data_IF_485133151015
#
_entry.id   IF_485133151015
#
_cell.length_a   1.000
_cell.length_b   1.000
_cell.length_c   1.000
_cell.angle_alpha   90.00
_cell.angle_beta   90.00
_cell.angle_gamma   90.00
#
_symmetry.space_group_name_H-M   'P 1'
#
loop_
_entity.id
_entity.type
_entity.pdbx_description
1 polymer ?
#
# COMPACT_ATOMS: atom_id res chain seq x y z
N UNK A 1 18.96 -28.77 -11.42
CA UNK A 1 17.95 -28.37 -10.34
C UNK A 1 17.27 -29.49 -9.81
N UNK A 2 17.44 -28.97 -8.98
CA UNK A 2 16.60 -30.45 -8.19
C UNK A 2 14.50 -30.14 -8.52
N UNK A 3 14.25 -31.84 -8.57
CA UNK A 3 12.96 -31.67 -8.78
C UNK A 3 12.00 -30.87 -7.68
N UNK A 4 12.59 -31.08 -6.76
CA UNK A 4 12.42 -30.35 -5.10
C UNK A 4 12.44 -28.26 -5.79
N UNK A 5 12.98 -27.87 -6.27
CA UNK A 5 12.93 -26.82 -6.55
C UNK A 5 12.27 -26.15 -7.93
N UNK A 6 11.93 -26.94 -8.78
CA UNK A 6 10.70 -26.84 -9.84
C UNK A 6 9.51 -26.77 -8.98
N UNK A 7 9.37 -27.71 -8.15
CA UNK A 7 7.64 -27.65 -7.85
C UNK A 7 7.38 -26.27 -6.58
N UNK A 8 8.48 -26.26 -5.80
CA UNK A 8 8.36 -24.96 -5.44
C UNK A 8 8.14 -23.82 -6.21
N UNK A 9 8.90 -23.48 -7.64
CA UNK A 9 8.90 -22.07 -8.43
C UNK A 9 7.41 -22.55 -8.82
N UNK A 10 6.78 -23.33 -9.08
CA UNK A 10 5.84 -23.91 -9.84
C UNK A 10 4.48 -23.56 -8.54
N UNK A 11 4.61 -23.59 -7.82
CA UNK A 11 3.60 -23.04 -6.23
C UNK A 11 4.15 -21.59 -6.28
N UNK A 12 4.85 -21.21 -6.22
CA UNK A 12 5.34 -19.26 -6.28
C UNK A 12 4.08 -18.93 -7.51
N UNK A 13 4.68 -19.31 -8.90
CA UNK A 13 4.31 -19.15 -9.78
C UNK A 13 2.65 -19.39 -9.74
N UNK A 14 2.03 -19.62 -9.04
CA UNK A 14 0.85 -20.68 -9.35
C UNK A 14 -0.22 -19.37 -8.18
N UNK A 15 0.52 -19.07 -6.93
CA UNK A 15 0.76 -18.19 -6.26
C UNK A 15 0.41 -16.95 -6.59
N UNK A 16 1.13 -16.46 -7.15
CA UNK A 16 0.81 -14.67 -8.05
C UNK A 16 0.39 -15.04 -8.68
N UNK A 17 -0.08 -15.91 -9.78
CA UNK A 17 -1.09 -15.75 -10.79
C UNK A 17 -2.60 -15.54 -10.30
N UNK A 18 -2.77 -16.45 -9.17
CA UNK A 18 -4.28 -16.27 -8.26
C UNK A 18 -4.02 -14.84 -7.87
N UNK A 19 -3.37 -14.43 -7.28
CA UNK A 19 -3.49 -12.89 -6.31
C UNK A 19 -3.56 -11.63 -7.81
N UNK A 20 -2.55 -12.35 -8.65
CA UNK A 20 -2.56 -10.99 -9.81
C UNK A 20 -4.39 -10.90 -10.12
N UNK A 21 -4.74 -11.97 -10.89
CA UNK A 21 -6.13 -12.56 -11.01
C UNK A 21 -7.71 -11.70 -9.96
N UNK A 22 -6.93 -12.40 -9.11
CA UNK A 22 -7.89 -12.01 -7.48
C UNK A 22 -8.08 -9.90 -8.19
N UNK A 23 -7.07 -9.66 -7.69
CA UNK A 23 -7.07 -8.18 -7.54
C UNK A 23 -7.59 -7.53 -9.22
N UNK A 24 -7.38 -8.51 -10.00
CA UNK A 24 -8.04 -7.69 -11.40
C UNK A 24 -9.54 -8.13 -11.53
N UNK A 25 -10.15 -9.02 -10.95
CA UNK A 25 -11.17 -9.25 -10.85
C UNK A 25 -12.22 -8.88 -9.88
N UNK A 26 -11.57 -8.32 -8.67
CA UNK A 26 -12.17 -8.02 -7.29
C UNK A 26 -11.98 -6.59 -7.73
N UNK A 27 -11.05 -6.02 -8.55
CA UNK A 27 -11.51 -4.09 -8.72
C UNK A 27 -12.66 -4.14 -9.60
N UNK A 28 -12.94 -5.09 -10.39
CA UNK A 28 -14.36 -4.77 -11.10
C UNK A 28 -15.86 -5.69 -10.49
N UNK A 29 -15.24 -6.55 -9.80
CA UNK A 29 -16.55 -7.15 -9.21
C UNK A 29 -15.68 -7.70 -7.83
N UNK A 30 -16.23 -6.27 -6.99
CA UNK A 30 -15.72 -7.17 -5.09
C UNK A 30 -16.79 -8.17 -4.69
N UNK A 31 -17.70 -8.41 -5.13
CA UNK A 31 -18.42 -9.69 -4.55
C UNK A 31 -17.87 -10.81 -5.39
N UNK A 32 -17.28 -10.77 -6.10
CA UNK A 32 -16.99 -12.22 -7.05
C UNK A 32 -16.06 -13.42 -6.37
N UNK A 33 -16.83 -14.72 -6.76
CA UNK A 33 -16.31 -15.57 -5.55
C UNK A 33 -15.19 -16.62 -5.91
N UNK A 34 -14.92 -17.41 -5.12
CA UNK A 34 -13.56 -18.01 -5.33
C UNK A 34 -13.43 -18.77 -6.74
N UNK A 35 -14.62 -19.20 -7.02
CA UNK A 35 -14.50 -20.08 -8.52
C UNK A 35 -14.77 -19.20 -9.53
N UNK A 36 -14.67 -17.59 -9.21
CA UNK A 36 -15.11 -16.51 -10.50
C UNK A 36 -13.62 -16.63 -10.71
N UNK A 37 -12.37 -15.84 -9.72
CA UNK A 37 -11.44 -16.01 -9.18
C UNK A 37 -10.51 -17.32 -10.22
N UNK A 38 -10.74 -18.26 -9.95
CA UNK A 38 -10.16 -19.46 -10.28
C UNK A 38 -10.46 -19.71 -11.94
N UNK A 39 -11.68 -19.60 -12.14
CA UNK A 39 -11.67 -19.09 -14.01
C UNK A 39 -11.00 -18.10 -14.50
N UNK A 40 -10.74 -16.75 -13.43
CA UNK A 40 -10.39 -15.89 -14.43
C UNK A 40 -8.43 -16.35 -14.36
N UNK A 41 -7.79 -16.71 -13.46
CA UNK A 41 -6.64 -17.03 -13.44
C UNK A 41 -6.36 -18.65 -14.53
N UNK A 42 -7.34 -19.15 -14.40
CA UNK A 42 -6.70 -20.15 -15.26
C UNK A 42 -6.49 -21.18 -14.71
N UNK A 43 -6.80 -21.12 -12.90
CA UNK A 43 -6.21 -22.17 -12.29
C UNK A 43 -7.19 -22.98 -12.19
N UNK A 44 -6.93 -24.20 -11.86
CA UNK A 44 -8.04 -25.29 -11.48
C UNK A 44 -8.45 -25.22 -9.96
N UNK A 45 -9.50 -25.01 -9.28
CA UNK A 45 -10.82 -24.78 -8.03
C UNK A 45 -9.14 -25.77 -7.25
N UNK A 46 -9.10 -26.98 -7.28
CA UNK A 46 -8.81 -27.56 -6.82
C UNK A 46 -7.38 -26.85 -6.35
N UNK A 47 -6.14 -26.57 -6.88
CA UNK A 47 -5.31 -25.64 -6.55
C UNK A 47 -5.37 -24.55 -6.01
N UNK A 48 -6.49 -23.56 -6.79
CA UNK A 48 -6.83 -22.17 -5.85
C UNK A 48 -6.98 -22.50 -4.41
N UNK A 49 -7.85 -23.55 -3.66
CA UNK A 49 -7.85 -24.14 -2.73
C UNK A 49 -6.83 -24.68 -1.61
N UNK A 50 -5.80 -24.81 -2.70
CA UNK A 50 -4.74 -25.48 -1.78
C UNK A 50 -3.81 -24.36 -1.69
N UNK A 51 -3.98 -23.63 -2.31
CA UNK A 51 -2.83 -22.21 -2.21
C UNK A 51 -3.85 -20.97 -0.73
N UNK A 52 -4.94 -20.96 -1.23
CA UNK A 52 -6.45 -20.44 -0.50
C UNK A 52 -7.34 -20.74 -0.15
N UNK A 53 -7.17 -21.45 1.03
CA UNK A 53 -8.67 -22.46 1.47
C UNK A 53 -9.71 -21.63 1.51
N UNK A 54 -9.99 -20.53 1.87
CA UNK A 54 -10.82 -19.58 1.83
C UNK A 54 -10.86 -18.37 1.30
N UNK A 55 -12.09 -17.22 1.46
CA UNK A 55 -11.43 -16.12 0.87
C UNK A 55 -10.93 -14.98 1.58
N UNK A 56 -10.44 -15.34 2.42
CA UNK A 56 -10.04 -13.96 3.72
C UNK A 56 -8.51 -14.95 3.52
N UNK A 57 -8.01 -16.02 3.53
CA UNK A 57 -7.06 -16.36 3.38
C UNK A 57 -6.37 -15.44 1.90
N UNK A 58 -6.89 -15.25 0.86
CA UNK A 58 -6.95 -14.66 0.08
C UNK A 58 -6.45 -13.31 -0.31
N UNK A 59 -7.61 -12.62 0.22
CA UNK A 59 -7.71 -11.14 0.67
C UNK A 59 -6.25 -11.00 1.69
N UNK A 60 -6.04 -11.55 2.61
CA UNK A 60 -4.76 -11.29 3.70
C UNK A 60 -3.60 -11.24 2.56
N UNK A 61 -3.23 -12.03 1.70
CA UNK A 61 -2.53 -12.24 0.84
C UNK A 61 -2.39 -10.91 -0.92
N UNK A 62 -3.59 -10.46 -0.77
CA UNK A 62 -3.65 -9.17 -1.60
C UNK A 62 -3.08 -7.78 -0.53
N UNK A 63 -3.60 -8.03 0.52
CA UNK A 63 -3.03 -7.02 1.47
C UNK A 63 -1.21 -7.08 1.58
N UNK A 64 -0.50 -8.26 2.21
CA UNK A 64 0.97 -8.66 1.39
C UNK A 64 1.57 -8.05 0.71
N UNK A 65 0.69 -8.05 -0.92
CA UNK A 65 1.00 -7.26 -1.93
C UNK A 65 0.99 -5.78 -1.99
N UNK A 66 -0.17 -5.24 -1.55
CA UNK A 66 -0.43 -3.91 -1.48
C UNK A 66 1.01 -3.53 -0.84
N UNK A 67 1.25 -3.95 0.80
CA UNK A 67 2.28 -3.20 1.49
C UNK A 67 3.55 -3.35 0.64
N UNK A 68 3.67 -4.48 0.31
CA UNK A 68 5.19 -4.82 -0.49
C UNK A 68 5.26 -3.75 -1.41
N UNK A 69 4.02 -3.33 -2.25
CA UNK A 69 4.25 -2.54 -3.42
C UNK A 69 4.25 -0.68 -2.71
N UNK A 70 3.86 -0.82 -1.56
CA UNK A 70 4.04 0.42 -0.93
C UNK A 70 5.15 0.77 -0.22
N UNK A 71 5.40 -0.47 0.03
CA UNK A 71 7.10 -0.53 0.73
C UNK A 71 8.43 -0.14 -0.08
N UNK A 72 8.32 -0.57 -1.53
CA UNK A 72 8.73 -0.44 -2.73
C UNK A 72 8.86 0.88 -2.89
N UNK A 73 7.74 1.81 -3.03
CA UNK A 73 7.51 3.33 -3.30
C UNK A 73 8.41 3.83 -1.92
N UNK A 74 8.09 3.79 -0.62
CA UNK A 74 8.55 4.29 0.50
C UNK A 74 9.91 4.18 0.65
N UNK A 75 10.54 3.13 0.20
CA UNK A 75 12.18 3.01 0.39
C UNK A 75 12.29 3.99 -0.92
N UNK A 76 12.08 3.97 -2.07
CA UNK A 76 12.72 4.83 -3.46
C UNK A 76 12.54 6.15 -3.07
N UNK A 77 11.93 6.42 -2.54
CA UNK A 77 11.40 8.65 -1.96
C UNK A 77 12.25 8.34 -0.64
N UNK A 78 12.37 7.63 -0.29
CA UNK A 78 13.13 8.28 1.04
C UNK A 78 14.06 7.59 1.66
N UNK A 79 14.94 7.30 0.47
CA UNK A 79 16.47 6.40 0.48
C UNK A 79 17.24 7.47 0.40
N UNK A 80 18.47 7.40 1.35
CA UNK A 80 19.70 8.56 1.44
C UNK A 80 20.45 8.69 0.10
N UNK A 81 19.67 9.42 -0.92
CA UNK A 81 20.07 9.74 -2.20
C UNK A 81 19.23 10.91 -2.49
N UNK A 82 18.12 11.07 -2.32
CA UNK A 82 17.24 11.94 -2.99
C UNK A 82 17.22 13.12 -2.27
N UNK A 83 17.69 14.10 -3.38
CA UNK A 83 18.26 15.60 -3.07
C UNK A 83 16.69 15.99 -3.51
N UNK A 84 16.82 17.28 -2.26
CA UNK A 84 15.42 17.99 -2.91
C UNK A 84 14.47 18.68 -1.45
N UNK A 85 13.51 19.76 -2.01
CA UNK A 85 12.98 19.67 -0.89
C UNK A 85 11.74 19.14 0.09
N UNK A 86 12.10 17.91 1.07
CA UNK A 86 11.48 17.24 2.25
C UNK A 86 10.44 17.44 2.16
N UNK A 87 9.79 18.52 2.34
CA UNK A 87 8.39 18.61 1.86
C UNK A 87 7.54 18.17 0.83
N UNK A 88 8.18 18.64 -0.04
CA UNK A 88 7.70 17.93 -1.65
C UNK A 88 8.23 16.39 -2.23
N UNK A 89 9.46 15.90 -1.19
CA UNK A 89 9.24 14.45 -1.69
C UNK A 89 8.35 13.64 -0.77
N UNK A 90 7.67 14.19 0.71
CA UNK A 90 6.51 14.10 1.14
C UNK A 90 4.92 13.85 0.93
N UNK A 91 4.88 15.19 0.00
CA UNK A 91 4.17 15.27 -0.90
C UNK A 91 4.21 14.32 -1.71
N UNK A 92 4.88 13.92 -2.69
CA UNK A 92 4.95 13.01 -3.81
C UNK A 92 4.83 12.01 -3.02
N UNK A 93 5.72 11.41 -1.76
CA UNK A 93 5.52 10.19 -1.23
C UNK A 93 3.62 9.91 -1.28
N UNK A 94 2.75 10.91 -0.12
CA UNK A 94 1.69 10.73 -0.03
C UNK A 94 0.57 10.60 -1.08
N UNK A 95 1.02 11.43 -2.25
CA UNK A 95 0.14 11.34 -3.74
C UNK A 95 0.46 10.19 -4.41
N UNK A 96 1.77 9.28 -4.36
CA UNK A 96 2.16 8.06 -4.40
C UNK A 96 1.27 7.04 -4.01
N UNK A 97 1.27 6.92 -2.98
CA UNK A 97 0.58 5.97 -1.84
C UNK A 97 -1.05 5.95 -2.14
N UNK A 98 -1.52 6.93 -2.10
CA UNK A 98 -3.17 7.68 -2.65
C UNK A 98 -3.34 7.13 -3.88
N UNK A 99 -2.01 7.14 -4.59
CA UNK A 99 -2.47 6.44 -6.26
C UNK A 99 -2.57 4.78 -6.01
N UNK A 100 -2.00 4.00 -5.19
CA UNK A 100 -2.17 2.93 -5.03
C UNK A 100 -3.60 2.66 -4.66
N UNK A 101 -4.26 3.44 -3.50
CA UNK A 101 -5.27 2.81 -3.07
C UNK A 101 -6.41 2.82 -4.27
N UNK A 102 -6.43 3.49 -5.53
CA UNK A 102 -7.03 3.43 -6.77
C UNK A 102 -7.47 1.93 -7.60
N UNK A 103 -5.79 1.28 -7.45
CA UNK A 103 -5.94 -0.31 -7.42
C UNK A 103 -6.22 -0.79 -6.82
N UNK A 104 -6.69 -0.55 -5.65
CA UNK A 104 -6.67 -1.69 -4.42
C UNK A 104 -8.04 -1.19 -3.47
N UNK A 105 -8.64 -0.47 -4.28
CA UNK A 105 -9.92 0.16 -3.86
C UNK A 105 -11.65 -0.74 -3.35
N UNK A 106 -11.30 -1.88 -3.84
CA UNK A 106 -12.22 -2.69 -2.91
C UNK A 106 -11.87 -3.50 -1.81
N UNK A 107 -10.93 -3.60 -1.51
CA UNK A 107 -9.92 -3.47 0.42
C UNK A 107 -10.45 -2.67 0.87
N UNK A 108 -10.72 -1.36 0.49
CA UNK A 108 -11.37 -0.54 1.77
C UNK A 108 -12.77 -0.55 2.20
N UNK A 109 -13.34 -1.13 1.03
CA UNK A 109 -15.25 -1.49 1.53
C UNK A 109 -15.57 -2.77 2.12
N UNK A 110 -14.35 -3.21 2.76
CA UNK A 110 -14.37 -4.97 3.30
C UNK A 110 -14.52 -4.50 4.71
N UNK A 111 -15.10 -5.24 5.27
CA UNK A 111 -15.29 -5.22 6.44
C UNK A 111 -14.40 -5.89 7.53
N UNK A 112 -13.37 -6.38 6.82
CA UNK A 112 -12.53 -7.72 6.63
C UNK A 112 -10.69 -7.07 6.94
N UNK A 113 -11.46 -5.65 7.78
CA UNK A 113 -10.50 -4.86 8.30
C UNK A 113 -9.45 -5.54 9.88
N UNK A 114 -9.72 -6.47 10.15
CA UNK A 114 -9.32 -6.44 11.72
C UNK A 114 -7.78 -7.49 11.07
N UNK A 115 -7.48 -8.05 9.74
CA UNK A 115 -6.86 -9.08 9.80
C UNK A 115 -5.20 -7.87 8.80
N UNK A 116 -6.13 -7.12 8.75
CA UNK A 116 -5.44 -5.56 7.73
C UNK A 116 -4.47 -4.48 9.02
N UNK A 117 -5.19 -4.66 10.25
CA UNK A 117 -4.46 -3.82 11.15
C UNK A 117 -3.51 -4.53 11.64
N UNK A 118 -3.17 -6.00 11.67
CA UNK A 118 -1.90 -5.87 12.42
C UNK A 118 -0.97 -6.39 11.27
N UNK A 119 -1.13 -6.60 9.92
CA UNK A 119 -0.60 -6.29 9.08
C UNK A 119 0.26 -5.10 8.99
N UNK A 120 -0.72 -3.79 9.00
CA UNK A 120 -0.48 -2.49 8.68
C UNK A 120 0.39 -1.80 9.92
N UNK A 121 0.35 -2.47 11.28
CA UNK A 121 0.80 -1.85 12.48
C UNK A 121 2.23 -2.49 12.41
N UNK A 122 2.47 -3.92 11.76
CA UNK A 122 3.77 -4.50 11.58
C UNK A 122 4.58 -3.54 10.45
N UNK A 123 4.13 -3.22 9.49
CA UNK A 123 4.37 -2.49 8.14
C UNK A 123 4.22 -1.18 8.83
N UNK A 124 3.77 -0.10 9.58
CA UNK A 124 4.33 1.15 9.51
C UNK A 124 5.53 1.43 10.99
N UNK A 125 5.69 0.19 11.65
CA UNK A 125 6.89 0.06 12.77
C UNK A 125 7.99 -0.10 11.41
N UNK A 126 7.83 -0.75 10.33
CA UNK A 126 9.46 -1.09 9.63
C UNK A 126 9.78 0.19 8.76
N UNK A 127 8.84 1.05 8.37
CA UNK A 127 8.61 2.23 7.38
C UNK A 127 9.77 3.36 8.15
N UNK A 128 10.64 3.68 6.93
CA UNK A 128 11.91 4.67 7.23
C UNK A 128 11.05 6.26 7.58
N UNK A 129 9.72 6.05 7.46
CA UNK A 129 8.72 7.88 7.77
C UNK A 129 9.26 8.43 8.78
N UNK A 130 8.92 8.02 9.94
CA UNK A 130 9.50 8.33 10.90
C UNK A 130 10.73 8.76 10.95
N UNK A 131 11.69 8.05 10.67
CA UNK A 131 13.38 8.34 11.11
C UNK A 131 13.39 9.28 9.54
N UNK A 132 13.19 9.40 8.55
CA UNK A 132 13.25 10.49 7.68
C UNK A 132 12.75 12.08 8.14
N UNK A 133 11.42 12.06 8.70
CA UNK A 133 10.56 13.30 9.46
C UNK A 133 11.58 13.53 10.66
N UNK A 134 12.10 12.64 11.61
CA UNK A 134 13.24 12.80 12.35
C UNK A 134 14.25 13.64 12.13
N UNK A 135 15.05 13.28 10.48
CA UNK A 135 16.61 14.01 9.88
C UNK A 135 15.85 15.15 9.26
N UNK A 136 14.69 15.34 8.90
CA UNK A 136 14.45 16.48 8.31
C UNK A 136 14.12 17.86 9.50
N UNK A 137 13.45 17.41 10.41
CA UNK A 137 13.39 18.40 11.99
C UNK A 137 14.67 18.53 12.51
N UNK A 138 15.43 17.53 12.49
CA UNK A 138 16.91 18.29 13.24
C UNK A 138 17.63 18.97 11.99
N UNK A 139 17.49 19.01 10.60
CA UNK A 139 18.03 19.52 10.04
C UNK A 139 17.51 21.05 9.57
N UNK A 140 16.22 21.54 10.22
CA UNK A 140 15.01 22.72 9.92
C UNK A 140 14.72 22.61 9.50
N UNK A 141 14.28 21.59 7.83
CA UNK A 141 13.22 21.77 6.99
C UNK A 141 11.84 21.19 7.06
N UNK A 142 11.84 20.83 8.17
CA UNK A 142 10.65 20.40 9.07
C UNK A 142 10.05 21.10 10.13
N UNK A 143 8.87 21.67 10.12
CA UNK A 143 8.11 21.81 11.47
C UNK A 143 9.05 20.68 12.83
N UNK A 144 9.53 21.26 13.63
CA UNK A 144 10.11 20.71 14.82
C UNK A 144 9.21 20.71 16.90
N UNK A 145 7.96 21.61 16.28
CA UNK A 145 7.38 21.86 17.40
C UNK A 145 6.41 20.40 17.79
N UNK A 146 6.31 19.53 16.64
CA UNK A 146 5.29 18.46 16.25
C UNK A 146 6.27 17.42 16.52
N UNK A 147 5.71 15.96 17.42
CA UNK A 147 7.03 14.88 17.39
C UNK A 147 6.87 14.29 15.80
N UNK A 148 7.94 13.46 15.49
CA UNK A 148 8.02 12.63 14.12
C UNK A 148 6.52 11.69 14.05
N UNK A 149 6.64 10.76 15.01
CA UNK A 149 5.56 10.16 15.43
C UNK A 149 4.48 10.47 14.87
N UNK A 150 3.88 11.26 15.83
CA UNK A 150 2.96 11.61 15.41
C UNK A 150 2.55 12.43 14.33
N UNK A 151 3.47 13.07 13.21
CA UNK A 151 3.51 13.50 12.00
C UNK A 151 2.89 12.11 10.99
N UNK A 152 4.03 11.27 11.69
CA UNK A 152 4.02 10.19 10.23
C UNK A 152 2.42 9.26 10.35
N UNK A 153 2.32 9.26 11.39
CA UNK A 153 0.95 9.08 11.69
C UNK A 153 -0.20 9.60 11.24
N UNK A 154 0.05 11.11 11.55
CA UNK A 154 -1.01 11.71 10.48
C UNK A 154 -0.81 11.53 8.79
N UNK A 155 0.07 11.62 8.64
CA UNK A 155 0.49 11.18 7.20
C UNK A 155 -0.30 10.02 6.65
N UNK A 156 0.02 9.03 7.73
CA UNK A 156 -0.46 7.48 7.20
C UNK A 156 -2.19 7.72 6.86
N UNK A 157 -2.87 8.69 7.88
CA UNK A 157 -4.24 9.17 8.08
C UNK A 157 -4.87 9.60 6.73
N UNK A 158 -3.74 10.68 6.46
CA UNK A 158 -3.88 11.26 4.96
C UNK A 158 -3.61 10.87 3.80
N UNK A 159 -3.02 9.84 3.39
CA UNK A 159 -2.64 8.62 2.50
C UNK A 159 -4.51 7.97 2.79
N UNK A 160 -4.22 7.18 3.67
CA UNK A 160 -5.99 6.45 3.65
C UNK A 160 -7.35 7.36 3.46
N UNK A 161 -7.42 8.85 3.48
CA UNK A 161 -8.07 9.48 3.41
C UNK A 161 -8.13 10.04 1.78
N UNK A 162 -7.00 10.32 0.96
CA UNK A 162 -6.73 10.47 -0.06
C UNK A 162 -7.52 9.24 -0.86
N UNK A 163 -6.87 8.15 -0.80
CA UNK A 163 -7.42 7.08 -1.49
C UNK A 163 -9.06 6.59 -1.36
N UNK A 164 -10.00 7.24 -0.59
CA UNK A 164 -10.85 7.07 -0.57
C UNK A 164 -11.90 8.30 -1.08
N UNK A 165 -10.96 9.06 -1.14
CA UNK A 165 -11.85 10.50 -1.72
C UNK A 165 -11.73 10.84 -3.15
N UNK A 166 -12.94 10.81 -3.41
CA UNK A 166 -13.31 11.27 -5.30
C UNK A 166 -12.70 12.81 -5.27
N UNK A 167 -11.32 12.64 -5.73
CA UNK A 167 -11.09 13.79 -6.80
C UNK A 167 -11.55 14.32 -8.26
N UNK A 168 -11.77 15.74 -7.96
CA UNK A 168 -12.42 15.72 -10.07
C UNK A 168 -11.42 14.87 -11.00
N UNK A 169 -9.45 15.07 -10.57
CA UNK A 169 -8.88 14.59 -11.51
C UNK A 169 -7.49 14.54 -10.67
N UNK A 170 -6.73 13.72 -11.41
CA UNK A 170 -5.11 13.92 -10.66
C UNK A 170 -4.68 15.18 -10.22
N UNK A 171 -4.77 16.23 -10.84
CA UNK A 171 -4.56 17.47 -10.67
C UNK A 171 -5.39 17.74 -9.57
N UNK A 172 -6.29 17.98 -9.44
CA UNK A 172 -7.22 18.11 -8.17
C UNK A 172 -6.82 17.78 -6.49
N UNK A 173 -6.46 16.06 -6.84
CA UNK A 173 -5.90 15.48 -6.01
C UNK A 173 -4.47 16.33 -5.78
N UNK A 174 -3.43 16.49 -6.24
CA UNK A 174 -2.42 16.69 -6.44
C UNK A 174 -2.45 18.00 -5.13
N UNK A 175 -3.10 19.13 -6.08
CA UNK A 175 -3.22 20.25 -5.53
C UNK A 175 -3.76 20.14 -3.60
N UNK A 176 -5.21 19.44 -3.78
CA UNK A 176 -5.55 19.29 -2.46
C UNK A 176 -4.29 18.56 -1.68
N UNK A 177 -3.88 17.03 -1.59
CA UNK A 177 -3.14 16.64 -0.74
C UNK A 177 -1.69 17.60 -0.55
N UNK A 178 -1.12 18.37 -1.68
CA UNK A 178 -0.02 18.94 -1.94
C UNK A 178 -0.17 20.28 -0.48
N UNK A 179 -1.65 21.16 -0.74
CA UNK A 179 -1.62 21.78 -0.09
C UNK A 179 -1.73 21.54 2.13
N UNK A 180 -2.74 20.60 1.94
CA UNK A 180 -2.35 20.09 3.38
C UNK A 180 -1.00 19.19 4.06
N UNK A 181 -0.51 18.45 2.81
CA UNK A 181 1.05 18.21 3.32
C UNK A 181 1.56 19.38 3.62
N UNK A 182 1.78 20.35 3.09
CA UNK A 182 2.87 21.60 3.09
C UNK A 182 2.25 22.34 4.48
N UNK A 183 0.86 22.89 4.47
CA UNK A 183 0.60 23.30 5.85
C UNK A 183 0.85 22.19 7.31
N UNK A 184 0.93 21.10 6.91
CA UNK A 184 0.94 20.32 8.21
C UNK A 184 2.82 20.10 8.43
N UNK A 185 3.59 20.56 7.46
CA UNK A 185 5.28 19.86 7.38
C UNK A 185 5.68 21.02 7.56
N UNK A 186 5.26 22.57 7.03
CA UNK A 186 5.76 23.81 6.94
C UNK A 186 6.48 24.21 8.45
N UNK A 187 7.58 24.79 8.98
CA UNK A 187 8.34 25.33 9.78
C UNK A 187 7.31 26.37 9.90
N UNK A 188 6.74 26.47 11.55
CA UNK A 188 6.65 28.01 12.30
C UNK A 188 6.99 29.09 11.49
#
# INVERSE_FOLDING_TARGET
>A
MTAQNRLRRDAERNHETIVTAAIAVLADAPEATMADIAAASGIGRSTLYRHFPDRQSLIAAIYARVFAEAGEIVRARLDAGVTGDPIEVLVDLVISLAGLGDRYRFLVNHEEHLHAKEANDGWRRRMPLRSYIDRAQAAGTLRDDLPADWLSLVLGRLIAAAARHEFADAQARRASVGATVRSLLTPA
#
